data_IF_844826731949
#
_entry.id   IF_844826731949
#
_cell.length_a   1.000
_cell.length_b   1.000
_cell.length_c   1.000
_cell.angle_alpha   90.00
_cell.angle_beta   90.00
_cell.angle_gamma   90.00
#
_symmetry.space_group_name_H-M   'P 1'
#
loop_
_entity.id
_entity.type
_entity.pdbx_description
1 polymer ?
#
# COMPACT_ATOMS: atom_id res chain seq x y z
N UNK A 1 25.12 7.04 -6.00
CA UNK A 1 23.98 6.29 -6.15
C UNK A 1 22.38 6.16 -5.85
N UNK A 2 21.63 7.10 -5.49
CA UNK A 2 20.22 7.29 -6.02
C UNK A 2 19.69 5.94 -6.04
N UNK A 3 19.43 5.21 -4.50
CA UNK A 3 18.64 3.93 -5.02
C UNK A 3 17.01 4.60 -5.15
N UNK A 4 16.80 3.31 -5.73
CA UNK A 4 14.94 3.28 -6.48
C UNK A 4 14.40 4.23 -5.46
N UNK A 5 14.07 5.17 -6.03
CA UNK A 5 12.66 6.02 -5.26
C UNK A 5 11.90 5.70 -5.05
N UNK A 6 11.17 5.04 -3.75
CA UNK A 6 10.21 4.46 -3.84
C UNK A 6 8.64 4.93 -4.39
N UNK A 7 8.54 4.36 -4.98
CA UNK A 7 6.84 4.88 -5.94
C UNK A 7 6.33 5.80 -4.99
N UNK A 8 5.74 6.89 -5.52
CA UNK A 8 5.24 7.97 -4.57
C UNK A 8 3.87 7.59 -4.69
N UNK A 9 2.96 7.18 -3.77
CA UNK A 9 1.41 6.95 -3.86
C UNK A 9 0.85 7.81 -4.71
N UNK A 10 -0.04 7.78 -5.58
CA UNK A 10 -0.97 8.58 -6.10
C UNK A 10 -2.44 7.69 -6.31
N UNK A 11 -3.57 8.62 -6.05
CA UNK A 11 -4.70 8.23 -6.47
C UNK A 11 -4.40 7.50 -7.82
N UNK A 12 -5.27 6.31 -7.64
CA UNK A 12 -5.58 5.36 -8.99
C UNK A 12 -4.24 4.38 -9.27
N UNK A 13 -3.21 4.98 -8.36
CA UNK A 13 -2.05 4.04 -8.41
C UNK A 13 -1.95 2.52 -7.86
N UNK A 14 -1.46 1.63 -8.83
CA UNK A 14 -1.45 -0.41 -8.88
C UNK A 14 -0.79 0.00 -7.58
N UNK A 15 -1.36 -1.40 -6.83
CA UNK A 15 -0.57 -1.98 -5.52
C UNK A 15 -0.74 -3.13 -5.56
N UNK A 16 0.22 -3.82 -4.51
CA UNK A 16 -0.15 -5.33 -4.25
C UNK A 16 -0.72 -5.34 -3.03
N UNK A 17 -1.25 -6.04 -2.33
CA UNK A 17 -1.71 -6.37 -0.84
C UNK A 17 -1.32 -7.90 -0.43
N UNK A 18 0.06 -7.49 0.23
CA UNK A 18 0.43 -9.15 0.81
C UNK A 18 -0.43 -9.37 1.96
N UNK A 19 -0.82 -10.39 2.04
CA UNK A 19 -1.34 -11.56 3.16
C UNK A 19 -0.31 -12.47 4.36
N UNK A 20 -1.11 -12.39 5.27
CA UNK A 20 -0.25 -13.47 6.13
C UNK A 20 -0.51 -14.25 5.58
N UNK A 21 0.74 -15.96 4.96
CA UNK A 21 0.96 -16.79 4.91
C UNK A 21 0.96 -16.69 3.24
N UNK A 22 1.69 -15.69 2.67
CA UNK A 22 2.00 -15.69 1.10
C UNK A 22 1.39 -15.52 0.27
N UNK A 23 -0.05 -15.46 0.54
CA UNK A 23 -0.44 -14.68 -0.83
C UNK A 23 -0.52 -13.22 -1.09
N UNK A 24 -1.50 -12.81 -2.53
CA UNK A 24 -1.65 -11.60 -2.45
C UNK A 24 -2.47 -11.39 -3.58
N UNK A 25 -3.53 -10.12 -3.60
CA UNK A 25 -4.22 -9.51 -4.43
C UNK A 25 -3.68 -8.06 -5.42
N UNK A 26 -4.14 -7.85 -6.41
CA UNK A 26 -3.93 -6.52 -6.70
C UNK A 26 -5.07 -5.34 -5.80
N UNK A 27 -4.28 -4.20 -5.67
CA UNK A 27 -5.54 -2.97 -4.95
C UNK A 27 -5.23 -1.98 -6.20
N UNK A 28 -6.18 -1.29 -5.86
CA UNK A 28 -5.92 0.31 -6.46
C UNK A 28 -6.45 1.13 -5.16
N UNK A 29 -5.18 2.32 -5.36
CA UNK A 29 -5.16 3.42 -4.25
C UNK A 29 -6.42 4.53 -4.48
N UNK A 30 -6.91 4.64 -3.66
CA UNK A 30 -8.44 5.22 -3.89
C UNK A 30 -8.35 6.91 -3.39
N UNK A 31 -7.40 6.95 -2.05
CA UNK A 31 -7.49 7.88 -1.73
C UNK A 31 -5.57 8.29 -0.94
N UNK A 32 -4.97 9.18 -0.89
CA UNK A 32 -3.76 9.33 -0.25
C UNK A 32 -3.94 10.43 0.90
N UNK A 33 -4.18 10.32 2.16
CA UNK A 33 -3.96 11.18 3.23
C UNK A 33 -2.75 11.13 3.91
N UNK A 34 -2.65 12.03 4.96
CA UNK A 34 -1.87 12.23 6.03
C UNK A 34 -0.70 12.72 5.12
N UNK A 35 -0.54 13.23 4.28
CA UNK A 35 0.80 13.78 3.56
C UNK A 35 1.30 12.25 2.61
N UNK A 36 0.55 11.85 2.66
CA UNK A 36 0.90 10.25 1.75
C UNK A 36 1.42 9.25 3.13
N UNK A 37 1.42 9.30 4.33
CA UNK A 37 1.46 8.44 4.98
C UNK A 37 -0.15 7.47 5.76
N UNK A 38 -1.04 7.68 4.71
CA UNK A 38 -2.52 7.08 4.85
C UNK A 38 -2.73 6.76 3.65
N UNK A 39 -3.52 5.41 3.10
CA UNK A 39 -3.73 5.15 1.96
C UNK A 39 -4.72 4.43 2.28
N UNK A 40 -5.91 4.56 1.32
CA UNK A 40 -7.22 3.93 1.25
C UNK A 40 -7.27 2.91 -0.39
N UNK A 41 -7.17 1.68 -0.24
CA UNK A 41 -6.83 1.07 -1.50
C UNK A 41 -7.53 0.20 -1.39
N UNK A 42 -8.61 -0.10 -2.73
CA UNK A 42 -9.77 -1.30 -3.11
C UNK A 42 -9.19 -2.43 -3.39
N UNK A 43 -9.15 -3.21 -2.39
CA UNK A 43 -8.60 -5.12 -3.36
C UNK A 43 -9.59 -5.36 -4.04
N UNK A 44 -9.12 -6.53 -4.45
CA UNK A 44 -9.81 -7.52 -6.19
C UNK A 44 -11.49 -7.84 -5.64
N UNK A 45 -11.56 -7.65 -4.45
CA UNK A 45 -13.09 -8.22 -3.68
C UNK A 45 -14.01 -7.32 -3.45
N UNK A 46 -13.37 -5.90 -4.15
CA UNK A 46 -14.45 -4.83 -4.11
C UNK A 46 -14.32 -3.85 -2.47
N UNK A 47 -13.43 -4.52 -1.02
CA UNK A 47 -13.46 -4.25 0.54
C UNK A 47 -12.21 -2.86 -0.31
N UNK A 48 -12.66 -2.27 0.87
CA UNK A 48 -11.83 -1.09 1.14
C UNK A 48 -10.70 -0.96 2.20
N UNK A 49 -9.45 -1.29 1.93
CA UNK A 49 -8.92 -1.33 2.86
C UNK A 49 -8.00 0.22 3.40
N UNK A 50 -7.72 0.36 4.78
CA UNK A 50 -7.14 1.36 5.03
C UNK A 50 -5.34 0.67 5.66
N UNK A 51 -4.33 1.58 5.05
CA UNK A 51 -3.08 1.28 5.24
C UNK A 51 -2.08 2.74 5.74
N UNK A 52 -0.84 2.36 7.10
CA UNK A 52 -0.34 3.57 7.33
C UNK A 52 0.72 3.03 7.33
N UNK A 53 2.20 4.25 7.43
CA UNK A 53 3.15 3.96 7.18
C UNK A 53 4.01 3.91 8.22
N UNK A 54 4.27 2.68 8.66
CA UNK A 54 4.97 2.55 9.39
C UNK A 54 6.49 3.02 10.10
N UNK A 55 7.06 3.94 10.95
CA UNK A 55 8.45 4.83 10.66
C UNK A 55 8.58 4.17 10.71
N UNK A 56 8.88 3.12 11.61
CA UNK A 56 9.95 1.47 12.36
C UNK A 56 10.55 0.87 10.65
N UNK A 57 9.42 0.67 9.99
CA UNK A 57 9.85 -0.61 8.55
C UNK A 57 9.87 0.28 7.58
N UNK A 58 9.21 1.64 7.14
CA UNK A 58 8.99 2.02 6.43
C UNK A 58 8.54 1.75 4.86
N UNK A 59 7.34 1.05 5.85
CA UNK A 59 6.16 0.26 5.09
C UNK A 59 4.85 0.17 5.33
N UNK A 60 4.12 0.22 4.25
CA UNK A 60 2.46 0.39 4.28
C UNK A 60 2.12 -0.81 4.95
N UNK A 61 1.26 -0.71 6.42
CA UNK A 61 0.69 -1.91 7.35
C UNK A 61 -0.91 -1.72 7.14
N UNK A 62 -1.63 -2.60 7.40
CA UNK A 62 -2.59 -2.27 7.32
C UNK A 62 -2.84 -1.46 9.11
N UNK A 63 -4.07 -0.78 9.20
CA UNK A 63 -4.57 0.36 9.86
C UNK A 63 -5.43 -0.54 11.46
N UNK A 64 -5.55 -1.31 10.77
CA UNK A 64 -6.78 -2.16 11.79
C UNK A 64 -5.29 -3.36 12.55
N UNK A 65 -5.00 -3.48 12.26
CA UNK A 65 -3.33 -4.01 12.64
C UNK A 65 -2.08 -4.04 12.00
N UNK A 66 -1.28 -4.30 13.15
CA UNK A 66 0.30 -4.38 12.87
C UNK A 66 0.57 -5.24 12.05
N UNK A 67 0.22 -6.61 12.72
CA UNK A 67 0.72 -8.13 12.34
C UNK A 67 -0.54 -8.27 10.66
N UNK A 68 -1.48 -7.81 10.32
CA UNK A 68 -2.29 -7.28 9.25
C UNK A 68 -1.75 -7.22 7.57
N UNK A 69 -2.38 -7.10 6.51
CA UNK A 69 -1.38 -7.08 5.21
C UNK A 69 -0.85 -5.75 5.17
N UNK A 70 0.19 -6.30 4.06
CA UNK A 70 1.00 -5.13 3.70
C UNK A 70 1.23 -4.63 2.56
N UNK A 71 1.09 -3.32 2.57
CA UNK A 71 0.41 -2.32 1.03
C UNK A 71 2.22 -2.38 0.29
N UNK A 72 2.12 -2.85 -0.76
CA UNK A 72 3.60 -2.57 -1.68
C UNK A 72 2.67 -2.10 -2.92
N UNK A 73 3.49 -0.42 -3.22
CA UNK A 73 3.21 0.21 -4.78
C UNK A 73 3.72 -0.52 -5.32
N UNK A 74 2.83 -0.80 -6.58
CA UNK A 74 3.47 -1.16 -8.13
C UNK A 74 4.08 -0.19 -8.66
N UNK A 75 5.43 0.06 -8.74
CA UNK A 75 5.92 1.19 -9.90
C UNK A 75 4.94 1.70 -11.62
N UNK A 76 5.04 3.18 -11.41
CA UNK A 76 4.05 2.85 -13.56
C UNK A 76 5.00 2.19 -13.94
N UNK A 77 4.60 1.29 -14.92
CA UNK A 77 5.11 1.05 -16.43
C UNK A 77 5.61 2.21 -16.92
N UNK A 78 7.19 2.58 -17.35
CA UNK A 78 7.67 3.41 -17.79
C UNK A 78 7.62 3.39 -19.29
#
# INVERSE_FOLDING_TARGET
>A
MLGPSRPVPRVGSHARIAHFGGGFELGTVLAVLDDGRRLRVRGEGGEVLEFVLSPATARFVSAASGQGPRLELLGDPS
#
